data_IF_773244534425
#
_entry.id   IF_773244534425
#
_cell.length_a   1.000
_cell.length_b   1.000
_cell.length_c   1.000
_cell.angle_alpha   90.00
_cell.angle_beta   90.00
_cell.angle_gamma   90.00
#
_symmetry.space_group_name_H-M   'P 1'
#
loop_
_entity.id
_entity.type
_entity.pdbx_description
1 polymer ?
#
# COMPACT_ATOMS: atom_id res chain seq x y z
N UNK A 1 4.75 7.35 8.06
CA UNK A 1 4.60 7.90 7.15
C UNK A 1 3.40 7.38 6.20
N UNK A 2 2.65 8.34 5.71
CA UNK A 2 1.18 8.11 5.24
C UNK A 2 0.98 8.86 4.12
N UNK A 3 0.17 8.35 3.21
CA UNK A 3 -0.46 8.93 1.80
C UNK A 3 -2.05 8.87 1.72
N UNK A 4 -2.42 10.11 1.03
CA UNK A 4 -3.75 10.33 0.18
C UNK A 4 -3.65 10.92 -1.38
N UNK A 5 -4.31 10.58 -1.77
CA UNK A 5 -4.56 10.73 -3.14
C UNK A 5 -3.00 10.90 -3.87
N UNK A 6 -2.45 11.78 -4.47
CA UNK A 6 -1.04 12.10 -5.02
C UNK A 6 0.06 12.38 -4.23
N UNK A 7 -0.26 12.50 -2.98
CA UNK A 7 0.68 12.89 -2.08
C UNK A 7 1.01 12.16 -1.45
N UNK A 8 2.23 12.16 -0.82
CA UNK A 8 3.07 10.99 0.39
C UNK A 8 3.73 12.32 1.66
N UNK A 9 3.57 11.73 2.67
CA UNK A 9 3.82 12.50 3.72
C UNK A 9 4.47 12.21 5.14
N UNK A 10 4.92 12.42 6.02
CA UNK A 10 5.26 12.16 7.34
C UNK A 10 4.61 13.34 7.86
N UNK A 11 3.71 13.17 9.03
CA UNK A 11 3.49 14.00 9.82
C UNK A 11 4.90 14.70 10.75
N UNK A 12 6.26 14.02 10.68
CA UNK A 12 7.25 14.83 11.03
C UNK A 12 8.49 15.32 10.37
N UNK A 13 8.08 15.16 8.87
CA UNK A 13 9.26 15.97 8.02
C UNK A 13 8.84 16.79 6.66
N UNK A 14 7.92 16.12 5.76
CA UNK A 14 7.85 16.61 4.18
C UNK A 14 6.05 16.19 3.45
N UNK A 15 5.82 16.84 2.62
CA UNK A 15 4.72 16.62 1.81
C UNK A 15 5.16 16.37 0.71
N UNK A 16 5.44 15.38 -0.16
CA UNK A 16 5.68 15.39 -1.67
C UNK A 16 4.53 15.23 -2.63
N UNK A 17 5.16 15.08 -3.85
CA UNK A 17 3.35 14.73 -4.87
C UNK A 17 3.72 13.92 -6.16
N UNK A 18 3.45 13.00 -6.14
CA UNK A 18 3.91 12.18 -7.53
C UNK A 18 3.37 12.65 -8.57
N UNK A 19 4.34 12.91 -9.73
CA UNK A 19 3.14 13.16 -10.97
C UNK A 19 3.46 11.99 -11.93
N UNK A 20 2.48 12.10 -13.20
CA UNK A 20 2.23 10.84 -13.93
C UNK A 20 3.50 10.35 -14.51
N UNK A 21 4.51 11.08 -14.41
CA UNK A 21 6.12 10.78 -15.50
C UNK A 21 7.00 10.12 -14.09
N UNK A 22 6.52 9.63 -12.89
CA UNK A 22 7.28 9.00 -12.49
C UNK A 22 8.53 10.58 -10.99
N UNK A 23 8.34 11.51 -11.23
CA UNK A 23 9.03 12.40 -11.06
C UNK A 23 8.16 12.63 -9.49
N UNK A 24 8.97 13.27 -8.23
CA UNK A 24 8.32 13.90 -6.89
C UNK A 24 8.89 15.39 -7.37
N UNK A 25 7.11 16.31 -7.26
CA UNK A 25 7.35 17.92 -6.76
C UNK A 25 6.76 18.00 -5.44
N UNK A 26 7.31 19.32 -4.81
CA UNK A 26 6.89 19.75 -3.44
C UNK A 26 5.53 19.50 -3.19
N UNK A 27 4.97 19.27 -2.56
CA UNK A 27 3.21 19.34 -2.44
C UNK A 27 2.70 20.29 -1.14
N UNK A 28 3.65 20.79 -0.31
CA UNK A 28 3.43 21.68 0.52
C UNK A 28 4.74 23.26 0.04
N UNK A 29 4.30 24.19 0.98
CA UNK A 29 5.29 25.70 0.43
C UNK A 29 6.69 25.63 1.55
N UNK A 30 6.75 24.44 2.21
CA UNK A 30 7.94 24.92 3.43
C UNK A 30 9.27 24.19 2.34
N UNK A 31 10.33 25.08 2.90
CA UNK A 31 12.01 24.46 2.72
C UNK A 31 12.44 23.46 2.59
N UNK A 32 11.43 22.77 3.44
CA UNK A 32 11.90 21.51 3.72
C UNK A 32 11.35 20.64 2.30
N UNK A 33 10.08 21.04 2.48
CA UNK A 33 9.54 20.48 1.12
C UNK A 33 10.26 20.46 -0.14
N UNK A 34 10.34 21.58 -0.43
CA UNK A 34 11.11 21.48 -1.80
C UNK A 34 13.17 20.82 -1.99
N UNK A 35 13.19 20.61 -0.21
CA UNK A 35 14.82 20.51 0.04
C UNK A 35 14.14 18.61 -0.56
N UNK A 36 13.15 18.01 0.44
CA UNK A 36 13.15 16.85 0.06
C UNK A 36 12.82 16.47 -1.68
N UNK A 37 12.04 17.09 -2.27
CA UNK A 37 12.15 17.02 -3.18
C UNK A 37 12.66 16.79 -4.31
N UNK A 38 14.32 17.99 -4.23
CA UNK A 38 15.69 17.51 -4.68
C UNK A 38 16.07 15.95 -3.88
N UNK A 39 16.41 15.90 -2.95
CA UNK A 39 16.64 14.58 -2.59
C UNK A 39 16.20 13.25 -2.98
N UNK A 40 14.96 13.70 -3.77
CA UNK A 40 14.07 12.35 -4.40
C UNK A 40 13.68 12.94 -5.33
N UNK A 41 14.38 12.99 -6.00
CA UNK A 41 14.01 13.72 -8.10
C UNK A 41 12.78 12.45 -7.95
N UNK A 42 13.00 11.20 -7.79
CA UNK A 42 11.76 10.03 -8.89
C UNK A 42 11.55 9.34 -8.07
N UNK A 43 10.55 8.32 -8.39
CA UNK A 43 9.80 7.46 -7.57
C UNK A 43 11.02 6.30 -6.94
N UNK A 44 12.13 6.07 -7.72
CA UNK A 44 13.49 5.27 -7.17
C UNK A 44 14.14 5.03 -5.97
N UNK A 45 14.08 6.89 -6.13
CA UNK A 45 15.28 7.20 -4.93
C UNK A 45 14.51 7.47 -4.15
N UNK A 46 13.28 7.62 -3.91
CA UNK A 46 12.36 8.04 -2.58
C UNK A 46 12.11 6.42 -2.11
N UNK A 47 11.52 5.72 -3.27
CA UNK A 47 11.56 4.15 -2.95
C UNK A 47 12.75 3.42 -2.25
N UNK A 48 14.12 3.83 -2.29
CA UNK A 48 14.83 2.99 -1.91
C UNK A 48 15.41 3.36 -0.09
N UNK A 49 14.68 4.81 -0.28
CA UNK A 49 15.00 4.93 1.02
C UNK A 49 13.49 4.64 1.86
N UNK A 50 12.60 4.42 1.44
CA UNK A 50 11.41 4.02 2.05
C UNK A 50 11.93 2.57 2.29
N UNK A 51 12.18 2.00 1.75
CA UNK A 51 12.63 0.46 2.05
C UNK A 51 12.88 0.63 3.16
N UNK A 52 14.21 1.31 3.56
CA UNK A 52 15.15 1.63 4.31
C UNK A 52 14.62 1.91 5.51
N UNK A 53 13.90 2.57 5.52
CA UNK A 53 12.68 2.96 6.90
C UNK A 53 11.82 2.37 7.46
N UNK A 54 10.94 1.62 6.40
CA UNK A 54 10.12 0.57 6.60
C UNK A 54 10.85 -0.64 7.38
N UNK A 55 12.35 -0.79 7.26
CA UNK A 55 12.76 -1.97 7.92
C UNK A 55 13.30 -1.55 9.68
N UNK A 56 13.27 -0.41 9.55
CA UNK A 56 13.36 0.23 10.76
C UNK A 56 11.74 0.06 11.56
N UNK A 57 10.94 0.63 10.94
CA UNK A 57 9.48 0.94 11.82
C UNK A 57 8.86 -0.47 11.46
N UNK A 58 8.91 -1.83 11.13
CA UNK A 58 8.45 -2.95 10.69
C UNK A 58 9.09 -3.86 11.25
N UNK A 59 9.74 -4.10 12.86
CA UNK A 59 10.61 -4.49 13.26
C UNK A 59 9.48 -5.39 14.35
N UNK A 60 10.31 -6.53 14.94
CA UNK A 60 9.62 -7.62 15.55
C UNK A 60 8.56 -6.87 16.69
N UNK A 61 9.94 -5.86 17.41
CA UNK A 61 8.84 -5.44 18.52
C UNK A 61 7.69 -3.84 18.47
N UNK A 62 7.96 -3.55 17.31
CA UNK A 62 7.02 -2.60 16.49
C UNK A 62 5.93 -3.19 16.24
N UNK A 63 5.91 -4.14 15.51
CA UNK A 63 4.76 -5.07 15.03
C UNK A 63 3.82 -5.14 15.99
N UNK A 64 4.36 -5.87 17.31
CA UNK A 64 3.85 -6.59 18.54
C UNK A 64 2.57 -5.45 19.21
N UNK A 65 3.51 -3.84 18.84
CA UNK A 65 2.70 -3.13 19.52
C UNK A 65 1.95 -2.25 19.22
N UNK A 66 1.84 -2.70 17.60
CA UNK A 66 1.12 -1.80 16.63
C UNK A 66 -0.71 -2.09 17.17
N UNK A 67 -1.31 -1.34 17.23
CA UNK A 67 -2.90 -1.63 17.11
C UNK A 67 -3.64 -2.14 15.85
N UNK A 68 -4.24 -3.31 16.28
CA UNK A 68 -4.34 -4.49 15.11
C UNK A 68 -5.99 -3.48 14.26
N UNK A 69 -6.34 -2.96 15.03
CA UNK A 69 -7.67 -1.89 14.56
C UNK A 69 -7.35 -0.67 13.91
N UNK A 70 -5.92 0.11 13.75
CA UNK A 70 -5.38 0.75 13.30
C UNK A 70 -4.56 0.45 11.98
N UNK A 71 -5.08 1.00 10.50
CA UNK A 71 -4.71 0.64 9.24
C UNK A 71 -3.53 1.63 9.31
N UNK A 72 -2.30 0.63 8.92
CA UNK A 72 -1.05 1.28 8.71
C UNK A 72 -1.32 2.24 7.12
N UNK A 73 -2.01 1.84 6.11
CA UNK A 73 -1.85 2.24 5.27
C UNK A 73 -3.84 2.66 4.74
N UNK A 74 -4.31 3.33 4.47
CA UNK A 74 -5.74 3.33 3.75
C UNK A 74 -5.64 3.84 2.55
N UNK A 75 -5.75 3.48 1.36
CA UNK A 75 -6.29 4.37 -0.11
C UNK A 75 -8.10 4.30 -0.26
N UNK A 76 -8.48 5.19 -0.71
CA UNK A 76 -10.13 5.42 -1.02
C UNK A 76 -10.26 5.09 -2.92
N UNK A 77 -11.09 5.05 -3.09
CA UNK A 77 -11.79 4.91 -4.51
C UNK A 77 -10.90 3.75 -5.53
N UNK A 78 -10.89 2.85 -4.57
CA UNK A 78 -10.32 1.27 -5.18
C UNK A 78 -11.70 0.59 -5.53
N UNK A 79 -11.13 -0.15 -6.66
CA UNK A 79 -11.88 -1.03 -7.35
C UNK A 79 -11.44 -2.59 -7.09
N UNK A 80 -11.96 -3.49 -6.63
CA UNK A 80 -11.77 -5.24 -6.18
C UNK A 80 -11.71 -5.44 -7.39
N UNK A 81 -11.23 -6.70 -7.76
CA UNK A 81 -11.54 -7.53 -9.18
C UNK A 81 -10.77 -8.64 -8.79
N UNK A 82 -11.97 -9.65 -8.82
CA UNK A 82 -11.19 -11.42 -9.08
C UNK A 82 -11.24 -11.59 -10.32
N UNK A 83 -9.63 -12.26 -10.61
CA UNK A 83 -8.79 -12.36 -12.02
C UNK A 83 -8.96 -13.96 -12.07
N UNK A 84 -9.36 -14.61 -12.58
CA UNK A 84 -9.32 -15.87 -13.39
C UNK A 84 -8.29 -16.42 -14.04
N UNK A 85 -7.77 -17.13 -14.57
CA UNK A 85 -7.40 -17.66 -15.41
C UNK A 85 -7.40 -18.27 -16.56
N UNK A 86 -8.75 -18.52 -16.51
CA UNK A 86 -10.13 -18.56 -17.54
C UNK A 86 -10.96 -18.73 -17.50
N UNK A 87 -11.61 -17.11 -17.05
CA UNK A 87 -12.48 -16.50 -16.86
C UNK A 87 -12.67 -15.12 -17.40
N UNK A 88 -13.85 -14.13 -17.34
CA UNK A 88 -13.73 -12.69 -17.53
C UNK A 88 -13.49 -12.68 -16.03
N UNK A 89 -12.70 -11.29 -15.86
CA UNK A 89 -12.52 -10.40 -14.88
C UNK A 89 -14.38 -9.92 -14.18
N UNK A 90 -13.93 -10.09 -13.11
CA UNK A 90 -15.28 -10.30 -11.97
C UNK A 90 -14.86 -8.37 -11.35
N UNK A 91 -15.42 -7.81 -11.94
CA UNK A 91 -15.54 -6.65 -10.41
C UNK A 91 -16.35 -6.86 -9.36
N UNK A 92 -15.79 -7.01 -8.10
CA UNK A 92 -16.65 -7.24 -7.00
C UNK A 92 -17.78 -5.80 -6.49
N UNK A 93 -16.28 -4.94 -6.17
CA UNK A 93 -16.77 -3.98 -5.53
C UNK A 93 -16.20 -2.55 -5.95
N UNK A 94 -16.72 -1.19 -5.29
CA UNK A 94 -15.51 -0.29 -5.34
C UNK A 94 -16.29 0.47 -3.93
N UNK A 95 -14.47 0.90 -3.60
CA UNK A 95 -14.80 1.07 -1.91
C UNK A 95 -13.54 1.34 -1.71
N UNK A 96 -12.51 1.01 -0.60
CA UNK A 96 -11.24 1.38 -0.08
C UNK A 96 -9.89 0.37 0.01
N UNK A 97 -9.06 0.32 0.14
CA UNK A 97 -8.39 -0.72 0.33
C UNK A 97 -7.05 0.01 1.76
N UNK A 98 -7.07 -0.95 2.42
CA UNK A 98 -6.31 -1.12 4.21
C UNK A 98 -5.50 -1.83 4.88
N UNK A 99 -4.50 -1.51 4.83
CA UNK A 99 -3.45 -2.51 5.67
C UNK A 99 -3.17 -2.35 7.04
N UNK A 100 -3.73 -3.40 7.41
CA UNK A 100 -3.46 -3.80 9.31
C UNK A 100 -2.22 -4.18 9.37
N UNK A 101 -1.79 -4.70 10.81
CA UNK A 101 -0.40 -5.30 11.05
C UNK A 101 -0.77 -6.90 10.72
N UNK A 102 -1.99 -7.54 10.67
CA UNK A 102 -2.16 -9.00 10.34
C UNK A 102 -3.16 -9.15 9.14
N UNK A 103 -3.75 -8.01 8.42
CA UNK A 103 -4.49 -8.37 7.28
C UNK A 103 -4.70 -7.12 6.30
N UNK A 104 -4.75 -7.80 5.27
CA UNK A 104 -5.31 -6.64 4.29
C UNK A 104 -6.53 -6.53 3.84
N UNK A 105 -7.62 -5.41 4.34
CA UNK A 105 -9.03 -5.37 4.47
C UNK A 105 -9.29 -4.33 2.81
N UNK A 106 -10.68 -4.66 2.14
CA UNK A 106 -11.23 -3.94 1.20
C UNK A 106 -12.77 -3.66 2.12
N UNK A 107 -12.87 -2.53 2.31
CA UNK A 107 -14.24 -1.89 2.26
C UNK A 107 -15.34 -1.22 1.42
N UNK A 108 -16.28 -1.71 1.54
CA UNK A 108 -17.05 -1.10 0.52
C UNK A 108 -17.85 -0.24 1.47
N UNK A 109 -18.09 0.98 1.40
CA UNK A 109 -18.76 1.58 2.23
C UNK A 109 -20.24 2.02 1.48
N UNK A 110 -20.88 2.19 0.78
CA UNK A 110 -21.82 1.83 0.03
C UNK A 110 -22.47 0.33 0.32
N UNK A 111 -21.85 -0.66 0.12
CA UNK A 111 -22.40 -2.25 0.64
C UNK A 111 -22.42 -2.30 1.79
N UNK A 112 -21.69 -1.76 2.64
CA UNK A 112 -21.10 -2.68 3.82
C UNK A 112 -20.85 -3.52 3.80
N UNK A 113 -20.02 -3.84 2.85
CA UNK A 113 -18.83 -5.17 2.71
C UNK A 113 -17.85 -4.77 3.33
N UNK A 114 -16.99 -6.29 3.87
CA UNK A 114 -15.73 -5.57 3.92
C UNK A 114 -15.14 -7.32 3.41
N UNK A 115 -13.95 -7.25 3.04
CA UNK A 115 -13.50 -8.48 2.51
C UNK A 115 -12.11 -8.63 3.05
N UNK A 116 -11.73 -9.39 4.09
CA UNK A 116 -10.88 -9.58 5.16
C UNK A 116 -9.66 -10.33 4.65
N UNK A 117 -8.43 -10.01 4.11
CA UNK A 117 -7.12 -11.01 3.46
C UNK A 117 -6.20 -10.88 4.54
N UNK A 118 -6.14 -12.22 5.29
CA UNK A 118 -5.02 -12.83 6.71
C UNK A 118 -3.48 -12.67 5.90
N UNK A 119 -2.45 -11.91 6.69
CA UNK A 119 -1.23 -11.62 5.98
C UNK A 119 -1.08 -12.64 5.47
N UNK A 120 -1.17 -13.77 6.49
CA UNK A 120 -0.44 -15.17 6.69
C UNK A 120 -1.14 -16.29 5.56
N UNK A 121 -1.98 -15.69 4.71
CA UNK A 121 -2.84 -16.37 3.30
C UNK A 121 -2.61 -15.82 2.32
N UNK A 122 -2.08 -14.76 2.49
CA UNK A 122 -1.28 -13.88 0.94
C UNK A 122 -0.34 -14.48 0.54
N UNK A 123 -0.52 -15.55 -0.26
CA UNK A 123 1.18 -15.80 -1.17
C UNK A 123 1.77 -15.36 -1.75
N UNK A 124 1.44 -14.37 -2.85
CA UNK A 124 2.16 -13.17 -3.58
C UNK A 124 1.69 -12.12 -3.78
N UNK A 125 2.12 -11.10 -3.42
CA UNK A 125 1.67 -9.57 -3.62
C UNK A 125 2.83 -9.18 -4.97
N UNK A 126 1.84 -8.42 -5.60
CA UNK A 126 2.66 -7.84 -6.90
C UNK A 126 2.01 -6.27 -7.13
N UNK A 127 2.27 -5.45 -7.97
CA UNK A 127 1.89 -4.38 -8.80
C UNK A 127 2.60 -4.09 -9.71
N UNK A 128 1.04 -3.86 -10.60
CA UNK A 128 1.15 -2.72 -11.83
C UNK A 128 1.30 -2.42 -12.00
N UNK A 129 2.23 -1.27 -12.14
CA UNK A 129 2.90 -0.24 -12.04
C UNK A 129 2.14 0.92 -10.49
N UNK A 130 2.17 1.99 -10.70
CA UNK A 130 1.67 2.30 -9.44
C UNK A 130 0.07 2.22 -8.75
N UNK A 131 -1.03 1.90 -9.85
CA UNK A 131 -2.25 2.06 -9.60
C UNK A 131 -2.45 0.91 -8.81
N UNK A 132 -2.02 -0.89 -9.53
CA UNK A 132 -2.60 -1.78 -9.06
C UNK A 132 -1.85 -2.56 -8.36
N UNK A 133 -2.63 -3.18 -7.18
CA UNK A 133 -2.05 -3.85 -6.31
C UNK A 133 -2.57 -5.61 -6.60
N UNK A 134 -1.97 -6.12 -7.06
CA UNK A 134 -1.99 -7.83 -7.25
C UNK A 134 -2.04 -8.82 -6.11
N UNK A 135 -2.71 -9.54 -5.44
CA UNK A 135 -1.84 -10.93 -4.73
C UNK A 135 -3.12 -11.86 -4.75
N UNK A 136 -2.69 -13.15 -3.97
CA UNK A 136 -3.17 -14.10 -4.63
C UNK A 136 -3.39 -14.54 -2.97
N UNK A 137 -4.91 -14.90 -2.61
CA UNK A 137 -5.29 -15.79 -1.63
C UNK A 137 -5.10 -17.21 -1.20
N UNK A 138 -4.17 -18.17 -0.22
CA UNK A 138 -3.73 -19.10 -0.45
C UNK A 138 -5.34 -20.29 -0.22
N UNK A 139 -6.07 -19.38 0.79
CA UNK A 139 -7.31 -20.00 0.98
C UNK A 139 -7.90 -20.43 -0.07
N UNK A 140 -8.49 -19.91 -0.86
CA UNK A 140 -9.33 -20.31 -2.69
C UNK A 140 -8.44 -19.99 -3.60
N UNK A 141 -7.31 -19.69 -3.61
CA UNK A 141 -5.83 -19.99 -4.77
C UNK A 141 -6.71 -18.91 -6.08
N UNK A 142 -7.26 -18.04 -5.70
CA UNK A 142 -7.50 -16.43 -6.52
C UNK A 142 -7.15 -15.79 -6.71
N UNK A 143 -7.02 -14.99 -7.63
CA UNK A 143 -5.97 -13.60 -7.85
C UNK A 143 -6.87 -12.64 -7.63
N UNK A 144 -6.44 -11.47 -6.76
CA UNK A 144 -7.56 -10.40 -6.39
C UNK A 144 -6.70 -9.41 -7.30
N UNK A 145 -6.96 -8.09 -7.53
CA UNK A 145 -6.77 -7.07 -7.80
C UNK A 145 -7.17 -5.59 -7.40
N UNK A 146 -6.58 -5.28 -6.10
CA UNK A 146 -7.19 -3.52 -6.26
C UNK A 146 -6.53 -2.27 -7.08
N UNK A 147 -7.41 -2.08 -7.63
CA UNK A 147 -7.26 -0.67 -8.75
C UNK A 147 -7.46 0.48 -8.06
N UNK A 148 -7.05 1.47 -8.51
CA UNK A 148 -7.08 2.93 -8.54
C UNK A 148 -7.15 3.45 -9.40
N UNK A 149 -8.28 4.56 -9.74
CA UNK A 149 -8.03 4.84 -10.75
C UNK A 149 -6.96 6.59 -10.73
N UNK A 150 -6.82 6.78 -9.55
CA UNK A 150 -5.65 8.22 -9.10
C UNK A 150 -4.36 7.47 -9.06
N UNK A 151 -3.35 7.73 -9.10
CA UNK A 151 -2.21 7.02 -9.17
C UNK A 151 -2.13 6.86 -7.57
N UNK A 152 -1.56 6.18 -7.31
CA UNK A 152 -1.20 5.81 -5.83
C UNK A 152 0.18 5.42 -5.74
N UNK A 153 0.41 5.05 -4.47
CA UNK A 153 2.44 4.01 -4.43
C UNK A 153 1.41 2.71 -4.04
N UNK A 154 0.84 1.86 -4.63
CA UNK A 154 0.62 0.68 -4.57
C UNK A 154 2.14 -0.27 -4.27
N UNK A 155 3.11 0.01 -4.20
CA UNK A 155 4.26 -0.14 -3.50
C UNK A 155 4.67 -0.26 -2.56
N UNK A 156 3.97 0.50 -1.54
CA UNK A 156 3.94 0.69 -0.16
C UNK A 156 3.39 -0.77 0.49
N UNK A 157 2.19 -1.24 -0.04
CA UNK A 157 1.61 -2.28 0.13
C UNK A 157 2.68 -3.59 -0.05
N UNK A 158 2.90 -3.58 -0.91
CA UNK A 158 4.21 -4.98 -1.53
C UNK A 158 5.29 -5.02 -0.46
N UNK A 159 6.07 -3.83 -0.17
CA UNK A 159 7.09 -3.66 0.55
C UNK A 159 6.88 -3.35 2.22
N UNK A 160 6.14 -3.27 2.60
CA UNK A 160 5.44 -3.15 3.67
C UNK A 160 5.22 -4.81 4.28
N UNK A 161 3.95 -5.53 3.43
CA UNK A 161 3.46 -6.76 3.79
C UNK A 161 4.54 -7.93 3.76
N UNK A 162 5.90 -7.74 2.28
CA UNK A 162 6.67 -8.45 3.12
C UNK A 162 7.74 -7.96 4.39
N UNK A 163 8.14 -7.11 4.21
CA UNK A 163 8.56 -6.51 5.84
C UNK A 163 8.07 -7.65 7.05
N UNK A 164 6.65 -7.35 7.06
CA UNK A 164 5.54 -7.93 8.29
C UNK A 164 5.90 -9.71 7.80
N UNK A 165 5.81 -10.20 7.39
CA UNK A 165 6.22 -11.45 7.12
C UNK A 165 7.12 -11.81 7.13
N UNK A 166 8.41 -10.88 6.98
CA UNK A 166 10.03 -11.64 6.98
C UNK A 166 10.34 -11.93 8.97
N UNK A 167 9.22 -10.86 9.44
CA UNK A 167 9.60 -10.69 10.87
C UNK A 167 8.71 -12.06 11.76
N UNK A 168 7.43 -12.39 11.19
CA UNK A 168 6.60 -13.55 11.12
C UNK A 168 7.00 -14.70 11.33
N UNK A 169 7.94 -15.02 10.27
CA UNK A 169 8.65 -16.41 10.08
C UNK A 169 9.46 -17.02 11.38
N UNK A 170 8.47 -17.90 12.05
CA UNK A 170 9.35 -18.77 13.07
C UNK A 170 10.76 -19.22 12.63
N UNK A 171 11.49 -19.46 13.62
CA UNK A 171 12.80 -19.64 13.40
C UNK A 171 12.51 -21.62 13.46
#
# INVERSE_FOLDING_TARGET
MKSKNNIIFCDCCFRLRYHSTGYFVPAGKTAEDRAFAKRFPHVDSFYQWQLQKLKNDFNSESLVTMDRQQPIFSDQEETLILTSKASENKKMSSGSVSLYPDRLEYFDSHQKISFRFPLKNIYEVDCIGPQRLQFTDARDQIVYESINRKPRSAYKYIETIKQIKSQQKPN
#
